data_IF_255340105243
#
_entry.id   IF_255340105243
#
_cell.length_a   1.000
_cell.length_b   1.000
_cell.length_c   1.000
_cell.angle_alpha   90.00
_cell.angle_beta   90.00
_cell.angle_gamma   90.00
#
_symmetry.space_group_name_H-M   'P 1'
#
loop_
_entity.id
_entity.type
_entity.pdbx_description
1 polymer ?
#
# COMPACT_ATOMS: atom_id res chain seq x y z
N UNK A 1 16.94 -17.23 16.18
CA UNK A 1 18.29 -16.08 16.65
C UNK A 1 18.10 -14.75 17.41
N UNK A 2 16.82 -15.17 17.78
CA UNK A 2 16.39 -13.73 18.76
C UNK A 2 15.75 -12.26 17.69
N UNK A 3 15.23 -12.86 16.56
CA UNK A 3 15.06 -11.49 15.41
C UNK A 3 13.42 -11.66 15.75
N UNK A 4 12.88 -10.31 15.69
CA UNK A 4 11.75 -9.85 16.33
C UNK A 4 10.90 -9.38 15.27
N UNK A 5 11.30 -8.94 14.17
CA UNK A 5 10.66 -8.67 13.45
C UNK A 5 11.34 -9.00 11.83
N UNK A 6 10.87 -9.53 11.06
CA UNK A 6 11.18 -9.73 9.50
C UNK A 6 10.48 -9.30 8.52
N UNK A 7 10.83 -8.35 7.68
CA UNK A 7 10.14 -7.69 6.30
C UNK A 7 10.22 -8.13 5.35
N UNK A 8 9.54 -8.90 4.40
CA UNK A 8 9.65 -9.48 2.98
C UNK A 8 9.29 -8.81 2.29
N UNK A 9 10.13 -8.19 1.27
CA UNK A 9 9.73 -7.16 0.14
C UNK A 9 9.46 -8.03 -1.28
N UNK A 10 8.60 -7.56 -2.08
CA UNK A 10 8.49 -8.74 -3.24
C UNK A 10 8.35 -8.09 -4.50
N UNK A 11 8.37 -8.78 -5.55
CA UNK A 11 8.25 -7.99 -6.73
C UNK A 11 6.73 -7.26 -6.90
N UNK A 12 6.66 -6.21 -7.73
CA UNK A 12 5.69 -5.50 -7.63
C UNK A 12 5.22 -5.02 -9.49
N UNK A 13 5.29 -5.68 -10.02
CA UNK A 13 5.18 -5.65 -11.61
C UNK A 13 4.15 -6.26 -12.12
N UNK A 14 3.54 -5.46 -12.85
CA UNK A 14 2.06 -5.96 -13.31
C UNK A 14 2.39 -5.87 -14.79
N UNK A 15 3.54 -6.58 -15.43
CA UNK A 15 3.63 -7.01 -16.60
C UNK A 15 3.19 -7.98 -17.30
N UNK A 16 2.74 -8.90 -15.76
CA UNK A 16 2.53 -10.29 -16.12
C UNK A 16 1.48 -10.51 -15.25
N UNK A 17 0.79 -10.24 -15.49
CA UNK A 17 -0.49 -11.05 -14.37
C UNK A 17 -0.49 -12.70 -13.48
N UNK A 18 -0.94 -13.06 -13.99
CA UNK A 18 -0.55 -14.69 -13.73
C UNK A 18 0.83 -14.92 -13.29
N UNK A 19 2.02 -14.48 -14.03
CA UNK A 19 3.27 -14.57 -13.35
C UNK A 19 3.44 -13.99 -12.06
N UNK A 20 3.17 -13.08 -11.64
CA UNK A 20 3.02 -12.09 -10.76
C UNK A 20 1.96 -12.71 -9.33
N UNK A 21 1.14 -13.20 -10.08
CA UNK A 21 0.32 -14.11 -9.18
C UNK A 21 0.72 -15.49 -8.18
N UNK A 22 1.22 -15.85 -9.35
CA UNK A 22 2.09 -17.19 -8.75
C UNK A 22 3.07 -16.59 -7.66
N UNK A 23 3.66 -16.40 -8.58
CA UNK A 23 5.03 -15.48 -7.84
C UNK A 23 4.54 -15.02 -6.09
N UNK A 24 3.80 -13.70 -5.62
CA UNK A 24 3.47 -13.97 -4.60
C UNK A 24 2.72 -14.41 -4.07
N UNK A 25 1.38 -15.88 -4.82
CA UNK A 25 1.13 -16.85 -3.47
C UNK A 25 1.82 -17.77 -3.54
N UNK A 26 3.43 -17.91 -3.99
CA UNK A 26 4.51 -18.78 -3.47
C UNK A 26 4.97 -17.80 -2.12
N UNK A 27 5.05 -16.78 -2.28
CA UNK A 27 5.65 -15.82 -0.88
C UNK A 27 4.82 -16.38 -0.10
N UNK A 28 3.50 -15.95 -0.25
CA UNK A 28 2.96 -16.21 0.74
C UNK A 28 3.15 -17.33 1.66
N UNK A 29 2.77 -18.19 1.02
CA UNK A 29 2.71 -19.70 1.46
C UNK A 29 4.10 -20.08 1.78
N UNK A 30 4.96 -20.08 1.63
CA UNK A 30 6.35 -20.03 2.22
C UNK A 30 6.57 -19.21 3.42
N UNK A 31 6.11 -17.95 3.41
CA UNK A 31 6.49 -16.88 4.64
C UNK A 31 5.29 -16.89 5.81
N UNK A 32 4.08 -17.17 4.96
CA UNK A 32 3.16 -17.29 5.72
C UNK A 32 3.27 -15.91 6.95
N UNK A 33 2.88 -14.79 6.62
CA UNK A 33 3.01 -13.69 6.94
C UNK A 33 1.73 -12.99 7.99
N UNK A 34 2.49 -12.37 9.69
CA UNK A 34 1.08 -11.72 10.41
C UNK A 34 0.69 -10.74 9.45
N UNK A 35 1.67 -9.74 9.06
CA UNK A 35 0.84 -8.92 8.32
C UNK A 35 1.36 -8.18 6.96
N UNK A 36 0.33 -8.14 5.78
CA UNK A 36 0.67 -7.94 4.47
C UNK A 36 -0.15 -6.60 4.22
N UNK A 37 1.37 -5.94 3.76
CA UNK A 37 1.05 -4.26 3.23
C UNK A 37 1.07 -4.08 2.28
N UNK A 38 0.28 -3.51 1.29
CA UNK A 38 0.70 -3.04 0.19
C UNK A 38 0.57 -1.64 -0.07
N UNK A 39 1.99 -1.34 -0.87
CA UNK A 39 2.83 -0.14 -0.51
C UNK A 39 2.08 0.50 -2.07
N UNK A 40 1.74 1.83 -2.16
CA UNK A 40 1.51 2.17 -3.13
C UNK A 40 1.89 3.42 -3.81
N UNK A 41 1.97 3.81 -4.82
CA UNK A 41 2.47 5.45 -5.01
C UNK A 41 0.81 6.65 -4.85
N UNK A 42 1.10 7.12 -4.51
CA UNK A 42 -0.56 8.27 -4.09
C UNK A 42 -0.06 8.99 -5.92
N UNK A 43 0.56 9.74 -6.29
CA UNK A 43 0.95 10.19 -7.45
C UNK A 43 0.29 9.06 -8.77
N UNK A 44 0.75 7.85 -8.74
CA UNK A 44 -0.08 7.38 -9.82
C UNK A 44 -1.43 7.56 -10.01
N UNK A 45 -2.64 7.58 -9.42
CA UNK A 45 -3.58 7.88 -9.39
C UNK A 45 -4.60 6.89 -10.12
N UNK A 46 -5.11 6.79 -10.59
CA UNK A 46 -6.51 5.84 -11.25
C UNK A 46 -4.92 4.75 -11.22
N UNK A 47 -4.08 4.15 -11.62
CA UNK A 47 -2.89 3.01 -11.91
C UNK A 47 -3.01 2.87 -10.31
N UNK A 48 -2.83 3.54 -9.63
CA UNK A 48 -2.54 3.11 -7.84
C UNK A 48 -3.88 1.98 -7.72
N UNK A 49 -4.55 3.01 -8.17
CA UNK A 49 -5.67 2.27 -7.57
C UNK A 49 -6.30 0.75 -8.07
N UNK A 50 -5.88 0.61 -9.69
CA UNK A 50 -6.00 -0.67 -9.96
C UNK A 50 -5.35 -1.54 -9.53
N UNK A 51 -3.81 -1.12 -9.13
CA UNK A 51 -2.52 -1.99 -8.57
C UNK A 51 -3.36 -2.87 -7.44
N UNK A 52 -3.49 -1.73 -6.57
CA UNK A 52 -4.15 -2.22 -4.74
C UNK A 52 -5.57 -3.05 -5.09
N UNK A 53 -6.33 -3.17 -6.18
CA UNK A 53 -7.66 -3.94 -6.92
C UNK A 53 -6.70 -5.39 -6.88
N UNK A 54 -5.76 -5.37 -7.83
CA UNK A 54 -5.44 -6.64 -8.18
C UNK A 54 -4.45 -6.90 -6.82
N UNK A 55 -3.86 -7.02 -6.14
CA UNK A 55 -3.20 -6.85 -5.16
C UNK A 55 -4.42 -7.60 -3.98
N UNK A 56 -5.22 -6.94 -3.59
CA UNK A 56 -6.19 -7.57 -2.57
C UNK A 56 -6.77 -8.58 -2.95
N UNK A 57 -6.81 -8.97 -4.71
CA UNK A 57 -7.65 -10.12 -4.95
C UNK A 57 -6.30 -11.28 -4.78
N UNK A 58 -5.72 -10.92 -5.05
CA UNK A 58 -4.24 -12.41 -5.39
C UNK A 58 -4.12 -12.59 -3.76
N UNK A 59 -3.62 -11.56 -2.70
CA UNK A 59 -2.88 -11.07 -1.18
C UNK A 59 -3.96 -11.27 -0.57
N UNK A 60 -4.50 -10.30 -0.71
CA UNK A 60 -6.11 -9.58 0.49
C UNK A 60 -5.18 -9.60 1.68
N UNK A 61 -4.77 -8.18 1.23
CA UNK A 61 -3.33 -7.06 2.19
C UNK A 61 -4.69 -6.89 3.51
N UNK A 62 -3.83 -6.36 4.85
CA UNK A 62 -4.70 -6.05 5.72
C UNK A 62 -4.66 -4.56 5.59
N UNK A 63 -3.61 -3.84 5.16
CA UNK A 63 -3.89 -2.28 4.98
C UNK A 63 -2.77 -1.98 4.15
N UNK A 64 -2.91 -0.24 3.67
CA UNK A 64 -2.30 -0.08 2.58
C UNK A 64 -1.30 1.38 3.18
N UNK A 65 -0.21 1.46 2.63
CA UNK A 65 1.06 2.24 2.88
C UNK A 65 0.88 3.27 1.47
N UNK A 66 0.97 4.58 1.65
CA UNK A 66 0.89 5.40 0.06
C UNK A 66 2.00 6.40 0.39
N UNK A 67 2.83 6.18 -0.66
CA UNK A 67 4.27 7.08 -0.38
C UNK A 67 3.89 8.51 -1.27
N UNK A 68 4.71 9.27 -1.26
CA UNK A 68 4.96 10.65 -1.76
C UNK A 68 3.63 11.19 -1.36
N UNK A 69 3.07 11.40 -0.42
CA UNK A 69 1.21 12.02 -0.06
C UNK A 69 2.23 13.56 0.24
N UNK A 70 3.28 13.78 0.54
CA UNK A 70 3.77 15.28 0.35
C UNK A 70 3.60 16.22 -1.01
N UNK A 71 3.38 15.17 -1.97
CA UNK A 71 3.18 16.24 -2.97
C UNK A 71 1.71 15.28 -3.67
N UNK A 72 0.80 15.11 -3.38
CA UNK A 72 -0.38 14.69 -3.07
C UNK A 72 -1.25 16.20 -2.90
N UNK A 73 -1.59 16.86 -3.47
CA UNK A 73 -2.39 18.23 -2.96
C UNK A 73 -3.74 17.71 -2.35
N UNK A 74 -4.04 16.71 -3.31
CA UNK A 74 -5.88 16.54 -2.40
C UNK A 74 -6.03 15.16 -1.67
N UNK A 75 -4.80 14.05 -1.73
CA UNK A 75 -5.03 12.89 -0.99
C UNK A 75 -5.88 12.00 -1.65
N UNK A 76 -6.32 12.44 -2.63
CA UNK A 76 -7.44 12.16 -3.03
C UNK A 76 -7.67 10.36 -3.57
N UNK A 77 -6.23 10.40 -4.01
CA UNK A 77 -5.54 8.45 -4.38
C UNK A 77 -5.60 7.43 -3.21
N UNK A 78 -5.56 8.02 -1.92
CA UNK A 78 -5.75 7.56 -0.39
C UNK A 78 -7.34 6.86 -0.12
N UNK A 79 -8.46 7.93 -0.60
CA UNK A 79 -9.45 7.95 -0.55
C UNK A 79 -10.27 6.65 -1.48
N UNK A 80 -9.68 6.81 -2.72
CA UNK A 80 -10.03 5.51 -3.53
C UNK A 80 -9.79 4.24 -3.07
N UNK A 81 -8.57 4.17 -2.58
CA UNK A 81 -7.61 2.56 -2.53
C UNK A 81 -9.12 1.95 -1.29
N UNK A 82 -9.12 3.24 -0.49
CA UNK A 82 -10.05 3.04 0.46
C UNK A 82 -11.23 2.06 0.07
N UNK A 83 -11.94 2.94 -0.56
CA UNK A 83 -13.18 2.33 -1.42
C UNK A 83 -13.15 1.58 -1.87
N UNK A 84 -12.39 1.31 -3.06
CA UNK A 84 -11.85 -0.05 -4.16
C UNK A 84 -11.47 -1.06 -3.47
N UNK A 85 -11.04 -1.14 -2.09
CA UNK A 85 -9.94 -2.57 -1.54
C UNK A 85 -11.16 -2.95 -0.13
N UNK A 86 -11.81 -1.91 0.13
CA UNK A 86 -12.21 -2.11 1.66
C UNK A 86 -11.48 -2.40 2.73
N UNK A 87 -9.91 -1.92 2.62
CA UNK A 87 -9.06 -2.02 3.77
C UNK A 87 -8.32 -0.45 4.31
N UNK A 88 -7.84 -0.35 5.32
CA UNK A 88 -7.53 0.79 5.56
C UNK A 88 -6.32 1.60 5.59
N UNK A 89 -5.96 2.59 4.69
CA UNK A 89 -4.67 3.30 4.79
C UNK A 89 -3.97 3.45 6.10
N UNK A 90 -2.72 2.43 6.56
CA UNK A 90 -2.25 3.41 7.60
C UNK A 90 -0.81 3.75 7.82
N UNK A 91 -0.45 4.20 6.94
CA UNK A 91 0.73 4.66 6.77
C UNK A 91 0.59 5.41 5.76
N UNK A 92 1.19 6.46 5.80
CA UNK A 92 1.62 7.59 4.66
C UNK A 92 3.45 7.99 4.60
N UNK A 93 4.10 8.26 3.29
CA UNK A 93 5.10 8.51 3.48
C UNK A 93 5.19 10.03 2.70
N UNK A 94 5.91 10.75 3.38
CA UNK A 94 5.83 11.90 3.41
C UNK A 94 7.31 12.83 2.90
N UNK A 95 7.88 11.81 2.38
CA UNK A 95 9.04 12.14 1.89
C UNK A 95 10.00 11.14 1.56
N UNK A 96 11.49 11.36 1.65
CA UNK A 96 12.81 10.85 1.75
C UNK A 96 13.59 10.17 3.07
N UNK A 97 13.08 10.30 4.29
CA UNK A 97 14.08 10.50 4.89
C UNK A 97 12.93 9.42 6.12
N UNK A 98 13.93 8.54 6.75
CA UNK A 98 13.16 7.81 7.64
C UNK A 98 12.17 8.11 8.46
N UNK A 99 12.01 9.57 8.93
CA UNK A 99 10.96 10.21 9.71
C UNK A 99 9.93 10.63 8.65
N UNK A 100 10.28 10.17 7.78
CA UNK A 100 8.91 10.77 6.42
C UNK A 100 8.26 9.75 6.78
N UNK A 101 7.74 8.93 7.39
CA UNK A 101 6.64 8.00 7.57
C UNK A 101 5.59 8.20 8.60
N UNK A 102 4.45 8.56 8.18
CA UNK A 102 3.73 8.68 9.48
C UNK A 102 2.45 8.04 9.64
N UNK A 103 1.89 7.79 10.64
CA UNK A 103 0.64 7.08 10.94
C UNK A 103 -0.76 7.96 10.51
N UNK A 104 -1.24 7.13 9.51
CA UNK A 104 -2.21 7.62 8.90
C UNK A 104 -3.17 8.26 9.68
N UNK A 105 -3.99 9.25 9.94
CA UNK A 105 -4.87 10.25 10.28
C UNK A 105 -6.12 10.55 9.18
N UNK A 106 -7.05 10.26 9.68
CA UNK A 106 -8.45 10.64 8.46
C UNK A 106 -8.68 11.63 9.08
N UNK A 107 -8.65 12.61 9.42
CA UNK A 107 -8.63 14.11 9.64
C UNK A 107 -8.18 14.96 9.08
N UNK A 108 -6.83 14.72 8.87
CA UNK A 108 -5.73 14.90 8.30
C UNK A 108 -5.76 14.89 6.69
N UNK A 109 -6.73 13.93 6.66
CA UNK A 109 -6.93 13.54 4.85
C UNK A 109 -8.08 14.52 4.64
N UNK A 110 -8.69 14.44 4.92
CA UNK A 110 -10.16 15.72 5.83
C UNK A 110 -9.70 16.94 5.13
N UNK A 111 -8.86 17.59 5.86
CA UNK A 111 -8.36 19.05 5.80
C UNK A 111 -7.56 19.00 4.71
N UNK A 112 -7.13 18.10 3.99
CA UNK A 112 -6.57 18.25 2.42
C UNK A 112 -7.26 18.38 1.73
N UNK A 113 -8.52 17.20 1.77
CA UNK A 113 -9.80 17.56 0.33
C UNK A 113 -10.31 18.47 0.74
N UNK A 114 -10.47 19.47 1.87
CA UNK A 114 -11.75 20.18 1.82
C UNK A 114 -11.12 21.76 2.38
N UNK A 115 -9.70 21.78 2.20
CA UNK A 115 -8.90 23.64 1.91
C UNK A 115 -8.84 23.35 0.48
#
# INVERSE_FOLDING_TARGET
>A
KGIDVVLVDTAGRMQNKTNLMNELNKVRKVTNPHLTLFVGDSLAGNDAVEQAKMFQDIMRFDGAVLTKMDTDAKGGAGLSIAYATGRPIVFAGTGQEYGDLMQFNPEWLLDQLFE
#
